data_IF_707786943034
#
_entry.id   IF_707786943034
#
_cell.length_a   1.000
_cell.length_b   1.000
_cell.length_c   1.000
_cell.angle_alpha   90.00
_cell.angle_beta   90.00
_cell.angle_gamma   90.00
#
_symmetry.space_group_name_H-M   'P 1'
#
loop_
_entity.id
_entity.type
_entity.pdbx_description
1 polymer ?
#
# COMPACT_ATOMS: atom_id res chain seq x y z
N UNK A 1 26.80 36.36 51.74
CA UNK A 1 26.18 36.11 50.26
C UNK A 1 25.56 35.14 50.15
N UNK A 2 24.15 35.30 49.94
CA UNK A 2 22.84 34.89 49.79
C UNK A 2 23.39 34.13 48.34
N UNK A 3 23.02 32.56 48.48
CA UNK A 3 23.01 32.13 47.29
C UNK A 3 21.66 31.83 46.51
N UNK A 4 21.64 32.55 45.74
CA UNK A 4 20.61 32.73 44.60
C UNK A 4 19.85 31.16 44.48
N UNK A 5 19.47 30.66 44.89
CA UNK A 5 18.64 29.10 44.53
C UNK A 5 18.04 29.89 43.14
N UNK A 6 18.55 28.93 41.99
CA UNK A 6 17.89 29.42 40.76
C UNK A 6 16.80 28.15 40.63
N UNK A 7 15.75 29.10 40.61
CA UNK A 7 14.15 28.23 40.73
C UNK A 7 13.94 27.87 39.14
N UNK A 8 14.00 26.50 38.97
CA UNK A 8 13.61 26.01 37.80
C UNK A 8 12.06 25.61 37.56
N UNK A 9 11.47 26.15 36.43
CA UNK A 9 10.10 25.69 35.94
C UNK A 9 10.06 24.54 34.73
N UNK A 10 9.65 23.71 34.99
CA UNK A 10 9.63 22.56 34.42
C UNK A 10 8.74 22.81 33.20
N UNK A 11 8.41 22.12 32.25
CA UNK A 11 7.14 21.95 31.48
C UNK A 11 6.72 20.25 31.33
N UNK A 12 5.06 20.48 31.56
CA UNK A 12 4.62 19.39 31.85
C UNK A 12 4.94 18.25 30.92
N UNK A 13 5.08 16.97 30.48
CA UNK A 13 5.67 16.13 29.66
C UNK A 13 4.02 15.82 28.65
N UNK A 14 4.57 16.29 27.63
CA UNK A 14 3.25 15.85 26.29
C UNK A 14 3.69 14.48 25.84
N UNK A 15 2.53 13.61 25.43
CA UNK A 15 2.63 12.64 24.86
C UNK A 15 1.85 12.46 23.44
N UNK A 16 2.15 11.66 22.50
CA UNK A 16 1.75 11.17 21.50
C UNK A 16 1.30 10.21 20.99
N UNK A 17 0.00 9.57 20.83
CA UNK A 17 -0.29 8.27 20.19
C UNK A 17 -0.90 8.59 18.66
N UNK A 18 -0.10 8.03 18.03
CA UNK A 18 -0.44 8.04 16.88
C UNK A 18 -0.61 6.64 16.07
N UNK A 19 -2.08 6.78 15.31
CA UNK A 19 -2.96 5.35 14.86
C UNK A 19 -3.14 6.02 13.45
N UNK A 20 -3.07 5.05 12.66
CA UNK A 20 -2.67 5.13 11.18
C UNK A 20 -3.90 4.05 10.78
N UNK A 21 -4.39 3.49 9.71
CA UNK A 21 -5.19 1.66 8.84
C UNK A 21 -4.43 1.73 7.53
N UNK A 22 -4.28 0.56 6.80
CA UNK A 22 -3.61 -0.18 6.20
C UNK A 22 -4.91 -0.01 5.55
N UNK A 23 -4.72 0.76 3.66
CA UNK A 23 -5.74 0.75 3.10
C UNK A 23 -5.72 -0.02 1.54
N UNK A 24 -6.52 0.05 0.74
CA UNK A 24 -6.60 -0.29 -0.77
C UNK A 24 -6.31 0.86 -1.48
N UNK A 25 -5.43 0.92 -2.58
CA UNK A 25 -5.08 1.81 -3.89
C UNK A 25 -6.39 2.21 -4.21
N UNK A 26 -6.41 3.99 -4.18
CA UNK A 26 -7.51 4.33 -4.34
C UNK A 26 -8.24 5.01 -3.62
N UNK A 27 -8.16 4.86 -1.91
CA UNK A 27 -8.73 5.19 -0.90
C UNK A 27 -8.01 6.39 -0.07
N UNK A 28 -8.33 7.06 0.39
CA UNK A 28 -7.67 7.64 1.36
C UNK A 28 -7.23 7.32 2.69
N UNK A 29 -5.90 7.46 2.47
CA UNK A 29 -5.41 7.63 4.48
C UNK A 29 -5.56 8.12 5.45
N UNK A 30 -6.15 8.03 6.97
CA UNK A 30 -6.54 8.81 7.68
C UNK A 30 -5.20 8.26 8.95
N UNK A 31 -4.52 9.57 8.96
CA UNK A 31 -3.07 9.74 10.47
C UNK A 31 -4.12 10.38 11.34
N UNK A 32 -3.82 9.39 12.70
CA UNK A 32 -4.35 10.32 13.54
C UNK A 32 -3.53 10.51 14.84
N UNK A 33 -3.52 11.71 14.80
CA UNK A 33 -2.63 11.74 16.60
C UNK A 33 -3.29 12.37 17.80
N UNK A 34 -3.18 11.98 18.36
CA UNK A 34 -3.94 12.05 20.03
C UNK A 34 -3.42 12.68 20.81
N UNK A 35 -2.97 13.64 21.73
CA UNK A 35 -2.12 14.49 22.56
C UNK A 35 -2.33 14.78 23.81
N UNK A 36 -2.11 14.59 24.47
CA UNK A 36 -2.15 14.77 26.09
C UNK A 36 -2.87 16.30 26.25
N UNK A 37 -3.93 16.21 27.40
CA UNK A 37 -5.13 16.87 27.37
C UNK A 37 -4.21 18.30 27.83
N UNK A 38 -5.39 19.48 27.26
CA UNK A 38 -4.93 20.79 27.18
C UNK A 38 -3.71 21.39 26.24
N UNK A 39 -3.21 20.17 25.61
CA UNK A 39 -1.44 20.79 24.57
C UNK A 39 -2.28 21.89 23.23
N UNK A 40 -2.18 22.63 23.00
CA UNK A 40 -2.50 23.65 22.05
C UNK A 40 -1.39 23.25 21.10
N UNK A 41 -1.02 24.21 19.79
CA UNK A 41 -0.70 24.13 18.66
C UNK A 41 -0.76 23.23 17.29
N UNK A 42 0.52 23.06 17.06
CA UNK A 42 0.00 21.61 15.70
C UNK A 42 0.81 20.66 15.84
N UNK A 43 0.45 19.96 15.71
CA UNK A 43 1.28 18.57 14.84
C UNK A 43 1.86 18.46 13.46
N UNK A 44 3.28 18.17 13.30
CA UNK A 44 3.96 18.07 12.09
C UNK A 44 4.17 16.73 12.12
N UNK A 45 3.41 16.29 10.68
CA UNK A 45 3.40 15.04 10.52
C UNK A 45 4.31 14.70 9.24
N UNK A 46 5.05 13.79 8.85
CA UNK A 46 6.43 13.25 8.45
C UNK A 46 5.54 12.45 7.53
N UNK A 47 5.33 12.35 6.07
CA UNK A 47 5.23 11.08 5.23
C UNK A 47 6.27 11.22 3.89
N UNK A 48 6.95 10.14 3.95
CA UNK A 48 7.89 9.88 2.45
C UNK A 48 8.79 11.03 3.13
N UNK A 49 9.22 11.87 3.77
CA UNK A 49 10.23 13.09 4.01
C UNK A 49 8.96 14.35 3.56
N UNK A 50 7.80 14.46 3.55
CA UNK A 50 6.89 15.28 3.08
C UNK A 50 6.32 15.98 4.31
N UNK A 51 6.31 17.24 4.98
CA UNK A 51 5.65 17.98 5.97
C UNK A 51 4.22 18.24 5.96
N UNK A 52 3.45 17.95 6.50
CA UNK A 52 2.09 18.39 7.16
C UNK A 52 1.78 18.65 8.25
N UNK A 53 1.70 20.20 8.38
CA UNK A 53 1.60 20.55 10.02
C UNK A 53 -0.25 20.92 9.91
N UNK A 54 -1.02 20.35 10.87
CA UNK A 54 -2.03 20.15 11.67
C UNK A 54 -2.36 20.52 12.81
N UNK A 55 -3.40 21.75 12.69
CA UNK A 55 -3.83 22.52 14.12
C UNK A 55 -4.42 21.16 14.85
N UNK A 56 -3.73 21.33 15.85
CA UNK A 56 -4.47 20.60 17.34
C UNK A 56 -6.00 21.28 17.52
N UNK A 57 -7.05 20.32 17.43
CA UNK A 57 -8.17 20.49 17.62
C UNK A 57 -8.63 19.49 19.38
N UNK A 58 -9.63 19.44 19.86
CA UNK A 58 -9.90 18.44 20.84
C UNK A 58 -9.10 17.56 21.20
N UNK A 59 -7.98 18.09 21.37
CA UNK A 59 -6.66 16.77 21.75
C UNK A 59 -6.20 16.11 20.38
N UNK A 60 -6.51 16.39 19.27
CA UNK A 60 -6.26 15.61 18.27
C UNK A 60 -6.11 16.41 16.64
N UNK A 61 -5.23 15.26 16.52
CA UNK A 61 -4.87 16.13 14.72
C UNK A 61 -4.98 14.68 13.88
N UNK A 62 -5.76 15.34 12.43
CA UNK A 62 -5.88 14.58 11.45
C UNK A 62 -5.65 15.21 10.69
N UNK A 63 -4.91 13.82 9.84
CA UNK A 63 -4.46 14.29 8.48
C UNK A 63 -5.12 13.07 7.73
N UNK A 64 -5.35 13.61 6.02
CA UNK A 64 -5.80 13.01 5.34
C UNK A 64 -5.09 12.99 3.94
N UNK A 65 -4.73 11.94 3.48
CA UNK A 65 -3.53 12.00 2.41
C UNK A 65 -4.33 11.35 1.02
N UNK A 66 -4.61 11.41 0.03
CA UNK A 66 -4.78 11.04 -1.20
C UNK A 66 -4.02 10.27 -2.38
N UNK A 67 -4.64 9.58 -3.07
CA UNK A 67 -3.82 8.76 -4.13
C UNK A 67 -2.59 8.78 -3.97
N UNK A 68 -2.00 7.83 -2.65
CA UNK A 68 -0.86 7.23 -3.02
C UNK A 68 -0.95 6.07 -3.30
N UNK A 69 0.94 5.62 -4.08
CA UNK A 69 0.48 4.70 -4.40
C UNK A 69 0.64 3.50 -3.51
N UNK A 70 0.94 2.00 -4.16
CA UNK A 70 1.02 0.90 -3.21
C UNK A 70 2.17 0.98 -2.71
N UNK A 71 2.39 0.22 -1.41
CA UNK A 71 3.64 0.68 -0.53
C UNK A 71 3.57 0.49 0.68
N UNK A 72 4.49 0.53 1.77
CA UNK A 72 4.83 0.99 3.23
C UNK A 72 5.11 2.12 3.21
N UNK A 73 4.46 2.73 4.15
CA UNK A 73 4.70 4.39 4.25
C UNK A 73 5.40 4.50 5.83
N UNK A 74 6.29 5.15 6.17
CA UNK A 74 6.44 5.45 7.50
C UNK A 74 5.72 6.74 8.08
N UNK A 75 5.12 7.02 8.93
CA UNK A 75 4.49 8.37 9.64
C UNK A 75 5.43 8.29 11.10
N UNK A 76 5.94 9.84 10.87
CA UNK A 76 6.31 10.91 11.96
C UNK A 76 5.32 11.53 12.88
N UNK A 77 5.07 11.93 13.54
CA UNK A 77 4.31 12.80 14.24
C UNK A 77 5.51 13.04 15.42
N UNK A 78 5.09 15.26 14.86
CA UNK A 78 6.12 15.84 15.99
C UNK A 78 5.82 16.73 16.62
N UNK A 79 5.22 17.21 17.63
CA UNK A 79 5.21 18.34 18.31
C UNK A 79 6.08 19.07 19.46
N UNK A 80 6.57 20.50 18.93
CA UNK A 80 7.49 20.91 19.17
C UNK A 80 7.71 21.68 20.88
N UNK A 81 6.37 21.86 21.33
CA UNK A 81 5.96 22.02 22.29
C UNK A 81 5.39 22.99 22.20
N UNK A 82 5.17 23.83 23.83
CA UNK A 82 4.79 25.45 23.88
C UNK A 82 5.20 25.75 25.09
N UNK A 83 4.49 27.04 25.76
CA UNK A 83 5.19 27.40 26.84
C UNK A 83 4.95 26.83 28.31
N UNK A 84 3.91 25.79 27.95
CA UNK A 84 3.57 24.65 29.13
C UNK A 84 3.63 23.45 28.94
N UNK A 85 3.97 22.99 27.98
CA UNK A 85 4.43 21.55 27.56
C UNK A 85 5.48 20.91 26.56
N UNK A 86 6.24 20.36 26.99
CA UNK A 86 7.66 19.82 26.33
C UNK A 86 6.99 19.56 25.20
N UNK A 87 8.19 19.06 24.28
CA UNK A 87 8.12 18.53 22.59
C UNK A 87 7.65 16.57 22.92
N UNK A 88 7.23 16.63 22.08
CA UNK A 88 6.82 14.65 22.19
C UNK A 88 6.90 14.35 20.43
N UNK A 89 7.71 13.12 20.18
CA UNK A 89 7.54 12.83 18.92
C UNK A 89 6.97 11.28 19.27
N UNK A 90 6.36 10.65 18.14
CA UNK A 90 5.64 8.96 17.90
C UNK A 90 5.78 9.15 16.18
N UNK A 91 5.72 7.41 16.26
CA UNK A 91 5.94 7.25 15.10
C UNK A 91 4.91 5.82 14.77
N UNK A 92 4.70 5.74 13.45
CA UNK A 92 3.68 4.76 13.16
C UNK A 92 3.64 4.39 11.71
N UNK A 93 3.85 2.87 10.85
CA UNK A 93 3.67 2.80 9.39
C UNK A 93 1.98 2.56 9.04
N UNK A 94 1.68 2.74 8.12
CA UNK A 94 0.77 2.01 7.06
C UNK A 94 1.44 1.61 6.09
N UNK A 95 0.01 0.60 5.42
CA UNK A 95 0.41 0.12 4.12
C UNK A 95 -0.88 0.18 3.43
N UNK A 96 -0.10 0.64 1.61
CA UNK A 96 -1.35 0.97 0.73
C UNK A 96 -1.43 -0.72 0.02
N UNK A 97 -2.25 -1.33 0.04
CA UNK A 97 -2.69 -2.41 -0.65
C UNK A 97 -3.24 -2.72 -1.78
N UNK A 98 -2.57 -3.70 -2.63
CA UNK A 98 -3.40 -3.86 -3.88
C UNK A 98 -4.01 -4.82 -4.10
N UNK A 99 -5.29 -4.77 -4.72
CA UNK A 99 -6.05 -5.81 -4.70
C UNK A 99 -5.93 -7.29 -5.28
N UNK A 100 -6.61 -8.25 -4.92
CA UNK A 100 -6.21 -9.60 -5.87
C UNK A 100 -6.99 -9.28 -7.28
N UNK A 101 -5.82 -10.16 -7.67
CA UNK A 101 -6.36 -10.19 -9.58
C UNK A 101 -7.34 -11.08 -9.77
N UNK A 102 -7.83 -12.05 -9.01
CA UNK A 102 -8.35 -13.20 -8.72
C UNK A 102 -8.33 -14.31 -10.13
N UNK A 103 -7.37 -13.90 -10.80
CA UNK A 103 -7.05 -15.05 -11.96
C UNK A 103 -7.50 -16.17 -12.42
N UNK A 104 -8.64 -15.96 -13.68
CA UNK A 104 -9.17 -17.49 -13.77
C UNK A 104 -8.53 -17.77 -15.08
N UNK A 105 -8.25 -19.55 -15.76
CA UNK A 105 -8.06 -19.30 -16.70
C UNK A 105 -8.91 -20.63 -17.15
N UNK A 106 -9.29 -20.92 -18.10
CA UNK A 106 -9.56 -22.30 -19.53
C UNK A 106 -9.13 -22.35 -20.17
N UNK A 107 -8.70 -23.90 -20.77
CA UNK A 107 -7.85 -24.31 -21.64
C UNK A 107 -8.92 -25.13 -22.46
N UNK A 108 -8.17 -24.70 -23.85
CA UNK A 108 -9.05 -25.95 -25.05
C UNK A 108 -7.54 -26.47 -26.13
N UNK A 109 -7.80 -27.89 -26.24
CA UNK A 109 -6.74 -28.28 -26.98
C UNK A 109 -7.33 -28.52 -27.97
N UNK A 110 -6.79 -28.31 -29.41
CA UNK A 110 -6.97 -28.79 -30.45
C UNK A 110 -6.39 -29.19 -31.57
N UNK A 111 -6.20 -30.28 -31.66
CA UNK A 111 -5.23 -31.20 -32.37
C UNK A 111 -3.84 -30.81 -31.43
N UNK A 112 -2.70 -30.02 -31.82
CA UNK A 112 -1.34 -29.91 -31.12
C UNK A 112 -1.26 -28.90 -30.51
N UNK A 113 -2.87 -27.47 -30.64
CA UNK A 113 -2.29 -26.77 -30.05
C UNK A 113 -3.54 -26.43 -28.81
N UNK A 114 -2.91 -25.69 -28.23
CA UNK A 114 -3.89 -25.35 -26.80
C UNK A 114 -3.99 -23.53 -26.75
N UNK A 115 -5.28 -23.36 -26.56
CA UNK A 115 -5.81 -22.13 -26.50
C UNK A 115 -6.32 -22.18 -24.81
N UNK A 116 -5.66 -20.81 -24.76
CA UNK A 116 -5.20 -20.15 -23.02
C UNK A 116 -6.25 -19.36 -23.24
N UNK A 117 -7.92 -19.17 -22.64
CA UNK A 117 -8.55 -17.66 -22.74
C UNK A 117 -8.25 -17.47 -20.72
N UNK A 118 -7.60 -16.12 -20.52
CA UNK A 118 -7.47 -15.84 -18.98
C UNK A 118 -8.78 -14.74 -18.84
N UNK A 119 -8.99 -14.44 -17.74
CA UNK A 119 -10.12 -13.27 -17.27
C UNK A 119 -9.71 -12.75 -15.54
N UNK A 120 -9.09 -12.15 -16.29
CA UNK A 120 -9.05 -10.78 -14.54
C UNK A 120 -10.20 -9.71 -14.63
N UNK A 121 -9.67 -8.90 -13.13
CA UNK A 121 -10.86 -7.52 -13.04
C UNK A 121 -11.24 -7.11 -14.61
N UNK A 122 -12.18 -6.55 -15.01
CA UNK A 122 -12.45 -5.27 -15.97
C UNK A 122 -11.54 -4.71 -16.33
N UNK A 123 -11.08 -3.97 -15.43
CA UNK A 123 -9.99 -2.59 -15.31
C UNK A 123 -8.39 -3.49 -15.02
N UNK A 124 -8.19 -4.17 -15.01
CA UNK A 124 -7.05 -5.45 -14.93
C UNK A 124 -6.42 -4.47 -16.17
N UNK A 125 -4.95 -4.28 -16.01
CA UNK A 125 -3.85 -3.86 -17.19
C UNK A 125 -2.77 -4.61 -17.01
N UNK A 126 -2.11 -4.37 -17.65
CA UNK A 126 -0.29 -5.04 -17.63
C UNK A 126 -0.25 -6.17 -18.80
N UNK A 127 0.50 -7.44 -17.87
CA UNK A 127 0.69 -8.32 -19.39
C UNK A 127 0.39 -9.73 -18.58
N UNK A 128 0.33 -10.85 -18.73
CA UNK A 128 0.36 -12.63 -18.80
C UNK A 128 1.31 -13.09 -19.59
N UNK A 129 1.70 -13.68 -19.07
CA UNK A 129 2.75 -14.99 -19.85
C UNK A 129 2.30 -16.24 -19.43
N UNK A 130 1.91 -16.37 -20.61
CA UNK A 130 1.51 -18.54 -20.05
C UNK A 130 2.75 -19.41 -20.98
N UNK A 131 3.46 -20.59 -20.17
CA UNK A 131 4.29 -21.45 -20.29
C UNK A 131 4.00 -22.62 -20.10
N UNK A 132 4.28 -23.24 -21.58
CA UNK A 132 4.02 -24.48 -21.62
C UNK A 132 5.30 -24.97 -21.94
N UNK A 133 6.20 -26.87 -21.33
CA UNK A 133 7.10 -27.47 -21.73
C UNK A 133 8.17 -26.16 -22.38
N UNK A 134 8.27 -25.01 -21.29
CA UNK A 134 9.57 -24.54 -21.97
C UNK A 134 9.24 -22.94 -23.06
N UNK A 135 7.90 -23.34 -23.80
CA UNK A 135 7.43 -22.13 -24.21
C UNK A 135 6.63 -20.96 -23.60
N UNK A 136 6.91 -20.04 -23.84
CA UNK A 136 6.60 -18.96 -23.54
C UNK A 136 6.29 -17.90 -24.50
N UNK A 137 4.68 -17.63 -24.20
CA UNK A 137 4.40 -16.34 -25.09
C UNK A 137 3.44 -15.19 -23.74
N UNK A 138 3.58 -14.19 -24.14
CA UNK A 138 3.45 -12.90 -23.82
C UNK A 138 2.12 -12.22 -24.27
N UNK A 139 0.89 -11.45 -23.41
CA UNK A 139 -0.10 -11.24 -24.43
C UNK A 139 -0.35 -10.10 -23.17
N UNK A 140 -0.73 -8.60 -23.50
CA UNK A 140 -1.27 -7.75 -22.55
C UNK A 140 -2.70 -8.19 -22.26
N UNK A 141 -2.92 -7.60 -21.24
CA UNK A 141 -4.59 -7.67 -20.87
C UNK A 141 -5.25 -6.67 -21.52
N UNK A 142 -6.19 -6.89 -22.25
CA UNK A 142 -7.65 -5.58 -22.66
C UNK A 142 -8.67 -5.84 -22.06
N UNK A 143 -9.53 -5.18 -21.40
CA UNK A 143 -11.18 -5.29 -20.81
C UNK A 143 -10.31 -6.42 -19.85
N UNK A 144 -9.68 -6.72 -19.33
CA UNK A 144 -9.85 -7.90 -17.62
C UNK A 144 -9.42 -9.35 -19.06
N UNK A 145 -9.49 -9.07 -20.08
CA UNK A 145 -8.95 -10.49 -20.74
C UNK A 145 -7.97 -10.77 -21.61
N UNK A 146 -7.14 -11.89 -21.46
CA UNK A 146 -6.32 -12.44 -22.70
C UNK A 146 -6.37 -13.46 -23.15
N UNK A 147 -5.77 -13.77 -24.08
CA UNK A 147 -5.83 -15.02 -25.46
C UNK A 147 -4.49 -15.40 -25.65
N UNK A 148 -4.03 -16.73 -25.25
CA UNK A 148 -2.73 -16.93 -25.86
C UNK A 148 -2.90 -18.32 -26.57
N UNK A 149 -2.37 -18.67 -27.56
CA UNK A 149 -2.20 -20.07 -28.33
C UNK A 149 -1.22 -20.11 -28.49
N UNK A 150 -0.88 -20.70 -27.77
CA UNK A 150 0.69 -22.48 -27.74
C UNK A 150 0.38 -23.20 -28.64
N UNK A 151 1.29 -23.38 -29.99
CA UNK A 151 1.31 -24.52 -30.97
C UNK A 151 2.32 -25.03 -30.93
N UNK A 152 2.00 -26.54 -31.40
CA UNK A 152 2.94 -27.88 -31.50
C UNK A 152 3.34 -28.20 -30.49
N UNK A 153 2.92 -28.51 -30.12
CA UNK A 153 2.95 -29.55 -28.29
C UNK A 153 2.91 -30.38 -28.90
N UNK A 154 3.98 -31.61 -28.13
CA UNK A 154 3.91 -32.81 -28.06
C UNK A 154 3.02 -33.51 -27.60
N UNK A 155 2.32 -34.98 -28.01
CA UNK A 155 1.46 -35.81 -27.08
C UNK A 155 1.64 -36.16 -25.69
N UNK A 156 0.79 -35.28 -24.82
CA UNK A 156 0.98 -35.56 -23.21
C UNK A 156 -0.05 -34.97 -22.84
N UNK A 157 0.44 -35.37 -21.65
CA UNK A 157 0.67 -34.42 -20.16
C UNK A 157 1.35 -33.04 -20.05
N UNK A 158 0.58 -31.90 -20.06
CA UNK A 158 1.34 -30.83 -19.96
C UNK A 158 0.95 -29.84 -18.52
N UNK A 159 2.44 -29.20 -18.36
CA UNK A 159 1.55 -28.38 -17.18
C UNK A 159 1.90 -27.31 -17.46
N UNK A 160 0.23 -26.29 -17.65
CA UNK A 160 0.51 -24.70 -17.87
C UNK A 160 0.90 -24.04 -16.61
N UNK A 161 1.93 -23.04 -16.69
CA UNK A 161 1.73 -22.07 -16.00
C UNK A 161 1.52 -20.28 -16.41
N UNK A 162 1.02 -19.50 -15.75
CA UNK A 162 -0.19 -18.59 -16.53
C UNK A 162 0.68 -17.34 -15.59
N UNK A 163 1.10 -16.94 -15.35
CA UNK A 163 1.87 -15.39 -15.02
C UNK A 163 1.30 -13.69 -15.31
N UNK A 164 0.30 -13.71 -14.45
CA UNK A 164 -0.26 -12.11 -14.17
C UNK A 164 1.06 -11.12 -13.81
N UNK A 165 1.60 -10.16 -14.44
CA UNK A 165 2.08 -9.22 -13.98
C UNK A 165 2.13 -8.33 -12.80
N UNK A 166 0.81 -8.30 -12.79
CA UNK A 166 -0.07 -7.24 -11.95
C UNK A 166 0.04 -5.83 -12.82
N UNK A 167 -0.67 -4.86 -12.27
CA UNK A 167 -0.37 -3.20 -12.24
C UNK A 167 -0.58 -2.43 -11.09
N UNK A 168 -0.86 -0.97 -11.55
CA UNK A 168 -0.88 -0.44 -10.20
C UNK A 168 -1.92 -0.75 -9.24
N UNK A 169 -3.22 -1.38 -9.63
CA UNK A 169 -3.99 -1.52 -8.82
C UNK A 169 -4.27 -3.24 -8.48
N UNK A 170 -4.17 -3.91 -8.86
CA UNK A 170 -3.63 -5.29 -8.76
C UNK A 170 -2.70 -6.02 -8.84
N UNK A 171 -2.54 -6.89 -7.59
CA UNK A 171 -1.31 -7.50 -7.38
C UNK A 171 -0.89 -8.75 -8.73
N UNK A 172 0.25 -8.76 -8.71
CA UNK A 172 0.60 -10.32 -9.70
C UNK A 172 0.07 -11.63 -9.11
N UNK A 173 -0.22 -12.43 -9.77
CA UNK A 173 -0.92 -13.72 -9.66
C UNK A 173 -0.13 -14.92 -10.12
N UNK A 174 0.14 -16.26 -10.04
CA UNK A 174 0.74 -17.35 -10.99
C UNK A 174 -0.62 -18.21 -10.38
N UNK A 175 -0.92 -18.71 -11.71
CA UNK A 175 -2.26 -20.08 -12.02
C UNK A 175 -1.60 -20.95 -12.61
N UNK A 176 -1.58 -22.45 -11.52
CA UNK A 176 -1.16 -23.49 -12.90
C UNK A 176 -2.19 -24.04 -13.24
N UNK A 177 -2.01 -25.03 -14.23
CA UNK A 177 -3.19 -25.69 -14.81
C UNK A 177 -2.55 -27.02 -15.08
N UNK A 178 -2.90 -28.33 -14.62
CA UNK A 178 -2.46 -29.79 -14.99
C UNK A 178 -3.55 -30.71 -16.35
#
# INVERSE_FOLDING_TARGET
SKALNNLTVNKFPSVINLTSEDVYVGSDVTIKAEVTDGVTGEIIFIVNNKEYPVLIKDNKAILSIANLSSGTYDVIAKYDGNDLYGSASANTTFKINKYSSDIKADTNVSGNDLSVSIVLPEDATGNVIVSVDGKKESVAVNNGSAKVVINNLTSGNHSVEINYSGDDKYASATLIRN
#
